data_IF_666435650597
#
_entry.id   IF_666435650597
#
_cell.length_a   1.000
_cell.length_b   1.000
_cell.length_c   1.000
_cell.angle_alpha   90.00
_cell.angle_beta   90.00
_cell.angle_gamma   90.00
#
_symmetry.space_group_name_H-M   'P 1'
#
loop_
_entity.id
_entity.type
_entity.pdbx_description
1 polymer ?
#
# COMPACT_ATOMS: atom_id res chain seq x y z
N UNK A 1 3.41 11.81 13.73
CA UNK A 1 3.03 10.62 15.28
C UNK A 1 1.19 10.69 14.78
N UNK A 2 0.86 9.42 15.01
CA UNK A 2 -0.45 9.66 15.02
C UNK A 2 -1.11 10.08 16.33
N UNK A 3 -2.23 10.90 15.64
CA UNK A 3 -2.95 12.01 16.85
C UNK A 3 -4.21 11.09 17.40
N UNK A 4 -4.57 10.29 17.19
CA UNK A 4 -5.23 9.26 17.11
C UNK A 4 -5.47 8.76 18.70
N UNK A 5 -4.27 7.76 18.95
CA UNK A 5 -3.77 7.18 19.95
C UNK A 5 -3.60 8.05 21.14
N UNK A 6 -3.12 9.40 20.80
CA UNK A 6 -3.07 10.73 21.79
C UNK A 6 -4.43 10.69 22.34
N UNK A 7 -5.54 11.10 21.35
CA UNK A 7 -6.68 11.72 21.70
C UNK A 7 -7.98 10.64 22.56
N UNK A 8 -6.84 9.03 22.57
CA UNK A 8 -7.58 8.71 22.90
C UNK A 8 -7.39 8.07 24.60
N UNK A 9 -6.34 8.69 25.06
CA UNK A 9 -5.40 8.67 25.88
C UNK A 9 -4.71 7.71 26.53
N UNK A 10 -4.39 6.87 25.69
CA UNK A 10 -3.20 6.29 26.03
C UNK A 10 -1.42 6.42 25.86
N UNK A 11 -0.87 6.60 26.79
CA UNK A 11 0.91 6.31 27.34
C UNK A 11 0.93 6.10 25.60
N UNK A 12 1.75 6.50 24.27
CA UNK A 12 2.30 6.16 23.39
C UNK A 12 3.58 6.05 24.33
N UNK A 13 4.12 4.31 23.77
CA UNK A 13 5.63 3.68 24.05
C UNK A 13 6.24 3.48 22.93
N UNK A 14 5.81 3.46 22.31
CA UNK A 14 6.39 3.07 20.98
C UNK A 14 5.49 3.27 19.26
N UNK A 15 6.79 4.18 18.76
CA UNK A 15 6.35 4.72 17.31
C UNK A 15 7.28 4.24 16.39
N UNK A 16 7.11 3.71 15.16
CA UNK A 16 7.36 3.45 14.22
C UNK A 16 7.24 3.63 12.56
N UNK A 17 7.75 4.14 11.84
CA UNK A 17 7.58 3.88 10.16
C UNK A 17 8.31 3.49 9.59
N UNK A 18 7.55 2.52 8.94
CA UNK A 18 8.63 1.98 7.88
C UNK A 18 8.70 2.21 6.54
N UNK A 19 9.15 2.45 5.67
CA UNK A 19 8.69 2.85 3.94
C UNK A 19 9.51 1.52 3.61
N UNK A 20 8.51 1.39 3.01
CA UNK A 20 8.68 -0.20 1.54
C UNK A 20 8.95 0.61 0.05
N UNK A 21 9.82 0.60 -0.28
CA UNK A 21 9.73 0.83 -1.66
C UNK A 21 10.11 -0.02 -3.14
N UNK A 22 9.35 0.29 -3.31
CA UNK A 22 8.59 -0.94 -4.58
C UNK A 22 9.28 -1.42 -5.64
N UNK A 23 10.27 -0.52 -6.11
CA UNK A 23 11.40 -0.34 -7.19
C UNK A 23 12.94 -1.18 -6.24
N UNK A 24 12.81 -1.34 -5.35
CA UNK A 24 13.57 -1.78 -4.53
C UNK A 24 13.83 -4.27 -5.20
N UNK A 25 14.63 -4.66 -5.30
CA UNK A 25 14.27 -6.11 -5.62
C UNK A 25 14.60 -7.05 -4.44
N UNK A 26 14.79 -6.69 -3.37
CA UNK A 26 14.91 -7.45 -1.94
C UNK A 26 13.50 -7.83 -1.78
N UNK A 27 13.25 -9.40 -1.10
CA UNK A 27 12.11 -10.18 -0.55
C UNK A 27 10.97 -9.08 -0.12
N UNK A 28 11.21 -8.28 0.94
CA UNK A 28 9.66 -7.70 1.85
C UNK A 28 9.78 -6.72 0.37
N UNK A 29 10.09 -6.05 -0.53
CA UNK A 29 9.44 -4.98 -1.36
C UNK A 29 8.79 -5.67 -2.60
N UNK A 30 9.54 -6.83 -3.27
CA UNK A 30 8.70 -7.68 -3.88
C UNK A 30 7.48 -8.60 -3.40
N UNK A 31 7.15 -8.80 -2.20
CA UNK A 31 5.94 -9.38 -1.33
C UNK A 31 4.73 -8.08 -1.64
N UNK A 32 5.64 -7.29 -1.15
CA UNK A 32 4.56 -6.09 -0.79
C UNK A 32 3.99 -5.80 -2.45
N UNK A 33 4.57 -5.41 -3.48
CA UNK A 33 4.49 -5.24 -4.84
C UNK A 33 3.36 -6.32 -5.12
N UNK A 34 3.56 -7.78 -4.75
CA UNK A 34 2.69 -8.42 -4.77
C UNK A 34 1.56 -8.44 -4.38
N UNK A 35 1.49 -8.05 -2.93
CA UNK A 35 0.57 -7.79 -2.09
C UNK A 35 -0.94 -6.77 -2.57
N UNK A 36 -0.12 -5.48 -2.98
CA UNK A 36 -0.99 -4.39 -3.78
C UNK A 36 -1.80 -4.68 -4.62
N UNK A 37 -0.45 -5.58 -5.82
CA UNK A 37 -1.80 -5.82 -7.14
C UNK A 37 -2.85 -6.83 -7.11
N UNK A 38 -2.31 -7.77 -5.91
CA UNK A 38 -3.62 -8.66 -5.72
C UNK A 38 -4.84 -8.12 -4.74
N UNK A 39 -4.12 -7.10 -3.82
CA UNK A 39 -5.50 -6.22 -3.67
C UNK A 39 -6.14 -5.47 -4.67
N UNK A 40 -5.33 -4.79 -5.47
CA UNK A 40 -6.40 -4.62 -6.22
C UNK A 40 -7.18 -5.21 -7.24
N UNK A 41 -6.68 -6.71 -7.95
CA UNK A 41 -7.33 -7.50 -8.04
C UNK A 41 -8.35 -7.89 -7.58
N UNK A 42 -8.31 -8.13 -6.56
CA UNK A 42 -9.44 -8.97 -5.79
C UNK A 42 -11.01 -8.08 -5.04
N UNK A 43 -10.05 -6.51 -5.79
CA UNK A 43 -11.03 -5.27 -5.51
C UNK A 43 -11.88 -5.18 -6.90
N UNK A 44 -11.32 -5.81 -7.67
CA UNK A 44 -11.94 -5.54 -9.18
C UNK A 44 -13.30 -4.97 -9.55
N UNK A 45 -14.13 -5.93 -8.79
CA UNK A 45 -15.95 -5.65 -8.80
C UNK A 45 -16.03 -4.04 -8.61
N UNK A 46 -15.37 -3.81 -7.13
CA UNK A 46 -15.74 -2.42 -6.98
C UNK A 46 -14.79 -1.57 -8.01
N UNK A 47 -13.81 -1.66 -8.45
CA UNK A 47 -13.44 -0.63 -9.06
C UNK A 47 -13.46 -0.25 -10.53
N UNK A 48 -13.38 -1.59 -11.08
CA UNK A 48 -13.32 -1.89 -12.53
C UNK A 48 -15.35 -0.93 -12.82
N UNK A 49 -16.16 -1.14 -12.15
CA UNK A 49 -17.31 -0.29 -12.37
C UNK A 49 -17.38 1.28 -12.23
N UNK A 50 -16.66 1.22 -10.83
CA UNK A 50 -16.34 2.94 -10.91
C UNK A 50 -15.09 3.66 -11.59
N UNK A 51 -14.65 3.47 -12.38
CA UNK A 51 -13.60 3.35 -13.59
C UNK A 51 -14.01 3.28 -14.92
N UNK A 52 -15.57 2.73 -15.18
CA UNK A 52 -15.95 2.42 -16.17
C UNK A 52 -15.07 1.57 -17.09
N UNK A 53 -14.34 0.78 -16.72
CA UNK A 53 -13.17 -0.22 -17.31
C UNK A 53 -13.97 -1.48 -17.42
N UNK A 54 -13.61 -1.93 -18.65
CA UNK A 54 -13.56 -3.94 -18.53
C UNK A 54 -13.04 -4.59 -18.05
N UNK A 55 -13.61 -5.48 -17.65
CA UNK A 55 -12.48 -6.73 -17.00
C UNK A 55 -11.04 -6.49 -17.74
N UNK A 56 -10.89 -6.78 -18.78
CA UNK A 56 -9.75 -6.66 -19.85
C UNK A 56 -8.88 -5.26 -20.09
N UNK A 57 -9.69 -4.49 -19.76
CA UNK A 57 -8.92 -2.90 -19.36
C UNK A 57 -8.44 -2.73 -18.06
N UNK A 58 -9.06 -3.34 -17.23
CA UNK A 58 -8.71 -3.87 -15.71
C UNK A 58 -7.20 -4.50 -15.29
N UNK A 59 -7.46 -5.73 -16.13
CA UNK A 59 -6.49 -6.28 -16.12
C UNK A 59 -4.83 -5.51 -16.52
N UNK A 60 -5.01 -5.12 -17.73
CA UNK A 60 -4.12 -4.24 -18.65
C UNK A 60 -3.49 -2.92 -17.60
N UNK A 61 -4.80 -2.70 -16.94
CA UNK A 61 -4.41 -1.46 -16.00
C UNK A 61 -3.49 -1.82 -14.64
N UNK A 62 -4.24 -3.32 -14.37
CA UNK A 62 -3.00 -3.81 -13.27
C UNK A 62 -1.26 -3.92 -13.52
N UNK A 63 -1.15 -4.48 -14.61
CA UNK A 63 -0.17 -4.97 -15.02
C UNK A 63 0.85 -3.17 -15.58
N UNK A 64 0.43 -2.77 -16.15
CA UNK A 64 0.52 -1.29 -15.95
C UNK A 64 0.97 -0.53 -14.71
N UNK A 65 0.27 -0.90 -13.60
CA UNK A 65 0.30 0.24 -12.56
C UNK A 65 1.58 -0.52 -11.38
N UNK A 66 1.74 -2.42 -11.97
CA UNK A 66 3.30 -2.97 -11.27
C UNK A 66 4.15 -2.82 -11.93
N UNK A 67 4.51 -1.95 -13.09
CA UNK A 67 5.46 -1.56 -13.89
C UNK A 67 5.72 -0.20 -13.91
N UNK A 68 4.82 0.87 -13.63
CA UNK A 68 4.38 2.08 -12.92
C UNK A 68 5.22 2.27 -11.58
N UNK A 69 4.73 0.92 -10.71
CA UNK A 69 5.70 1.57 -9.38
C UNK A 69 6.61 1.07 -9.19
N UNK A 70 7.68 0.26 -10.05
CA UNK A 70 8.90 -0.17 -9.82
C UNK A 70 10.06 1.00 -10.83
N UNK A 71 9.01 2.05 -11.42
CA UNK A 71 10.10 2.99 -11.87
C UNK A 71 10.61 4.59 -10.91
N UNK A 72 11.26 5.23 -11.83
CA UNK A 72 11.38 6.44 -11.14
C UNK A 72 10.58 7.88 -11.52
N UNK A 73 10.15 8.56 -10.40
CA UNK A 73 10.45 8.77 -8.92
C UNK A 73 9.94 6.97 -7.97
N UNK A 74 10.65 6.62 -7.06
CA UNK A 74 10.16 6.09 -6.19
C UNK A 74 8.93 5.88 -5.72
N UNK A 75 7.97 5.04 -5.66
CA UNK A 75 6.97 4.79 -5.32
C UNK A 75 7.17 4.62 -4.00
N UNK A 76 7.10 4.92 -2.26
CA UNK A 76 7.26 4.67 -1.64
C UNK A 76 5.61 4.32 -1.00
N UNK A 77 5.58 2.91 0.16
CA UNK A 77 4.46 2.82 0.74
C UNK A 77 5.12 2.65 1.99
N UNK A 78 4.55 3.91 2.81
CA UNK A 78 5.07 4.43 4.29
C UNK A 78 3.51 3.69 5.17
N UNK A 79 4.12 2.78 6.30
CA UNK A 79 3.39 2.21 7.20
C UNK A 79 4.34 2.70 8.79
N UNK A 80 3.00 2.81 9.34
CA UNK A 80 3.56 3.49 11.03
C UNK A 80 2.72 1.93 12.11
N UNK A 81 3.81 1.95 12.90
CA UNK A 81 3.16 1.35 14.10
C UNK A 81 3.16 2.05 14.97
N UNK A 82 2.21 2.24 15.87
CA UNK A 82 2.02 3.09 17.37
C UNK A 82 1.27 2.36 18.22
N UNK A 83 2.02 1.68 19.49
CA UNK A 83 1.71 0.93 20.18
C UNK A 83 1.61 2.19 21.57
N UNK A 84 0.15 1.86 22.21
CA UNK A 84 0.11 2.41 23.01
C UNK A 84 -0.30 1.80 24.45
N UNK A 85 -0.10 1.92 25.69
CA UNK A 85 -0.60 1.58 26.80
C UNK A 85 -1.66 2.11 27.26
N UNK A 86 -2.47 1.53 28.11
CA UNK A 86 -3.29 2.30 29.13
C UNK A 86 -2.56 2.97 30.55
#
# INVERSE_FOLDING_TARGET
>A
MDKTVQNANFNVIDFEAKDINFSKTDPLSKEFLWDIVKLLKSCQPVIEQRMDMTGEQYEQFLEQFRIELQKKPDAIWTFHRCVGQK
#
